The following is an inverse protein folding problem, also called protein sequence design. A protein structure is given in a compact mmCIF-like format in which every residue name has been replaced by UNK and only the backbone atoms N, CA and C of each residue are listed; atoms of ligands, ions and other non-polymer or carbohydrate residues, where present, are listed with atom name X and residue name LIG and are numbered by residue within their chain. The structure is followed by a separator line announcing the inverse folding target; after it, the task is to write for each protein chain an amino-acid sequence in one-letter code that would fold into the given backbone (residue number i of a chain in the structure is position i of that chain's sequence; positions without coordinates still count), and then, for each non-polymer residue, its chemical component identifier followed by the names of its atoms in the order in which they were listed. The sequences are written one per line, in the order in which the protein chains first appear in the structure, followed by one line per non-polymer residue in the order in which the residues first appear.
data_IF_573132713557
#
_entry.id   IF_573132713557
#
_cell.length_a   1.000
_cell.length_b   1.000
_cell.length_c   1.000
_cell.angle_alpha   90.00
_cell.angle_beta   90.00
_cell.angle_gamma   90.00
#
_symmetry.space_group_name_H-M   'P 1'
#
loop_
_entity.id
_entity.type
_entity.pdbx_description
1 polymer ?
#
# COMPACT_ATOMS: atom_id res chain seq x y z
N UNK A 1 -43.22 -6.33 -11.70
CA UNK A 1 -42.72 -6.42 -13.10
C UNK A 1 -41.39 -6.97 -11.93
N UNK A 2 -40.98 -8.68 -12.62
CA UNK A 2 -40.01 -9.43 -11.73
C UNK A 2 -38.55 -8.69 -12.71
N UNK A 3 -37.57 -8.02 -12.07
CA UNK A 3 -36.42 -8.01 -12.97
C UNK A 3 -35.96 -8.91 -12.91
N UNK A 4 -35.28 -10.10 -14.47
CA UNK A 4 -33.95 -10.67 -14.66
C UNK A 4 -32.90 -10.24 -14.17
N UNK A 5 -32.30 -11.19 -13.09
CA UNK A 5 -30.58 -10.93 -12.83
C UNK A 5 -30.31 -11.68 -13.36
N UNK A 6 -29.41 -11.15 -14.43
CA UNK A 6 -28.63 -11.90 -15.03
C UNK A 6 -27.23 -12.56 -14.15
N UNK A 7 -27.07 -13.63 -14.27
CA UNK A 7 -26.07 -14.27 -13.44
C UNK A 7 -25.52 -15.09 -14.17
N UNK A 8 -24.03 -14.36 -14.92
CA UNK A 8 -22.88 -14.91 -15.10
C UNK A 8 -22.21 -15.54 -14.14
N UNK A 9 -22.50 -17.11 -14.03
CA UNK A 9 -21.32 -17.37 -12.83
C UNK A 9 -20.14 -18.17 -13.63
N UNK A 10 -18.93 -17.73 -13.18
CA UNK A 10 -17.88 -18.27 -13.43
C UNK A 10 -17.86 -18.63 -12.27
N UNK A 11 -18.18 -20.35 -12.79
CA UNK A 11 -18.21 -21.78 -11.73
C UNK A 11 -16.28 -22.48 -12.20
N UNK A 12 -15.64 -22.07 -11.52
CA UNK A 12 -14.27 -22.92 -10.84
C UNK A 12 -14.75 -24.43 -10.97
N UNK A 13 -13.51 -24.88 -11.38
CA UNK A 13 -13.94 -26.82 -11.15
C UNK A 13 -13.49 -26.89 -9.28
N UNK A 14 -14.58 -27.92 -9.14
CA UNK A 14 -14.16 -27.95 -7.56
C UNK A 14 -13.14 -28.40 -6.76
N UNK A 15 -12.23 -28.72 -7.26
CA UNK A 15 -10.65 -28.84 -6.53
C UNK A 15 -9.18 -27.91 -7.43
N UNK A 16 -8.93 -27.05 -6.27
CA UNK A 16 -7.82 -26.42 -5.85
C UNK A 16 -7.54 -25.06 -6.40
N UNK A 17 -8.71 -24.05 -6.67
CA UNK A 17 -8.20 -22.75 -6.87
C UNK A 17 -9.53 -21.91 -6.19
N UNK A 18 -9.48 -20.99 -5.75
CA UNK A 18 -9.86 -19.95 -4.51
C UNK A 18 -10.90 -18.90 -5.49
N UNK A 19 -11.79 -18.95 -5.43
CA UNK A 19 -13.20 -18.28 -6.09
C UNK A 19 -13.32 -17.08 -5.86
N UNK A 20 -12.99 -15.59 -6.85
CA UNK A 20 -14.23 -14.57 -6.83
C UNK A 20 -15.71 -14.36 -7.42
N UNK A 21 -16.43 -14.39 -6.78
CA UNK A 21 -17.93 -14.82 -7.21
C UNK A 21 -17.98 -12.87 -6.88
N UNK A 22 -18.42 -12.42 -8.46
CA UNK A 22 -18.85 -11.16 -9.00
C UNK A 22 -20.30 -11.14 -9.18
N UNK A 23 -21.39 -10.75 -8.15
CA UNK A 23 -22.36 -10.34 -8.47
C UNK A 23 -22.43 -9.18 -8.97
N UNK A 24 -23.52 -8.95 -10.00
CA UNK A 24 -24.13 -7.25 -10.40
C UNK A 24 -25.41 -7.24 -10.33
N UNK A 25 -25.54 -6.37 -10.08
CA UNK A 25 -27.23 -5.92 -9.39
C UNK A 25 -27.31 -4.38 -9.66
N UNK A 26 -28.49 -3.81 -9.76
CA UNK A 26 -28.53 -2.71 -9.89
C UNK A 26 -29.71 -2.05 -8.63
N UNK A 27 -29.06 -1.40 -7.46
CA UNK A 27 -29.92 -0.53 -6.50
C UNK A 27 -30.51 0.55 -6.72
N UNK A 28 -31.45 1.69 -7.07
CA UNK A 28 -31.93 2.94 -7.08
C UNK A 28 -31.14 3.23 -8.28
N UNK A 29 -30.68 2.41 -9.43
CA UNK A 29 -30.06 3.22 -10.87
C UNK A 29 -28.54 2.91 -10.79
N UNK A 30 -27.90 2.38 -9.84
CA UNK A 30 -26.59 2.39 -9.58
C UNK A 30 -25.70 0.93 -9.76
N UNK A 31 -25.10 0.56 -10.61
CA UNK A 31 -24.53 -0.99 -10.75
C UNK A 31 -24.20 -1.13 -9.51
N UNK A 32 -24.78 -2.03 -8.81
CA UNK A 32 -23.61 -2.63 -7.49
C UNK A 32 -23.23 -4.01 -7.67
N UNK A 33 -21.54 -3.74 -7.80
CA UNK A 33 -21.21 -5.43 -7.70
C UNK A 33 -20.64 -5.67 -6.35
N UNK A 34 -20.96 -6.74 -5.91
CA UNK A 34 -21.15 -7.37 -4.64
C UNK A 34 -20.11 -8.39 -5.30
N UNK A 35 -18.51 -8.42 -5.22
CA UNK A 35 -17.06 -9.33 -5.19
C UNK A 35 -17.13 -9.99 -3.88
N UNK A 36 -17.49 -11.51 -3.94
CA UNK A 36 -17.27 -12.18 -2.51
C UNK A 36 -16.25 -13.18 -2.88
N UNK A 37 -14.79 -12.70 -2.27
CA UNK A 37 -13.80 -13.18 -2.21
C UNK A 37 -14.13 -14.46 -1.09
N UNK A 38 -13.49 -15.80 -1.53
CA UNK A 38 -12.75 -16.84 -1.12
C UNK A 38 -11.52 -16.40 -0.16
N UNK A 39 -11.31 -16.38 1.37
CA UNK A 39 -10.54 -16.19 1.89
C UNK A 39 -9.03 -17.64 1.82
N UNK A 40 -8.10 -17.51 2.28
CA UNK A 40 -7.33 -18.36 3.01
C UNK A 40 -7.47 -18.90 4.00
N UNK A 41 -7.73 -20.20 4.30
CA UNK A 41 -7.56 -20.87 5.61
C UNK A 41 -6.87 -20.44 6.69
N UNK A 42 -7.06 -19.66 8.02
CA UNK A 42 -5.73 -19.65 8.57
C UNK A 42 -4.86 -20.36 8.96
N UNK A 43 -6.15 -21.85 9.13
CA UNK A 43 -5.32 -22.49 9.95
C UNK A 43 -4.15 -23.77 8.86
N UNK A 44 -4.10 -23.67 7.45
CA UNK A 44 -3.66 -23.83 5.99
C UNK A 44 -2.61 -22.50 5.71
N UNK A 45 -2.33 -21.88 6.05
CA UNK A 45 -1.93 -20.56 5.79
C UNK A 45 -0.51 -20.75 4.54
N UNK A 46 0.27 -21.30 6.43
CA UNK A 46 1.69 -21.43 5.53
C UNK A 46 1.59 -22.63 4.72
N UNK A 47 0.92 -23.78 4.42
CA UNK A 47 0.51 -24.64 3.48
C UNK A 47 0.30 -23.61 1.82
N UNK A 48 -0.62 -23.40 2.48
CA UNK A 48 -1.65 -22.60 0.94
C UNK A 48 -0.24 -21.59 0.31
N UNK A 49 0.10 -20.54 1.15
CA UNK A 49 1.24 -19.88 0.72
C UNK A 49 2.19 -20.56 -0.07
N UNK A 50 2.78 -21.39 0.24
CA UNK A 50 4.35 -22.48 -0.04
C UNK A 50 3.78 -23.47 -1.50
N UNK A 51 2.13 -23.65 -0.93
CA UNK A 51 1.96 -24.92 -2.48
C UNK A 51 1.11 -24.51 -3.35
N UNK A 52 0.69 -23.37 -3.00
CA UNK A 52 -0.42 -22.63 -4.12
C UNK A 52 -0.18 -20.96 -4.65
N UNK A 53 -0.14 -20.41 -3.77
CA UNK A 53 0.03 -18.87 -3.54
C UNK A 53 1.45 -18.57 -4.32
N UNK A 54 2.71 -18.88 -3.89
CA UNK A 54 4.01 -18.39 -4.00
C UNK A 54 4.21 -18.66 -5.59
N UNK A 55 4.51 -20.13 -6.20
CA UNK A 55 4.31 -20.68 -6.91
C UNK A 55 3.81 -19.98 -8.19
N UNK A 56 2.46 -19.92 -8.14
CA UNK A 56 1.54 -19.01 -8.86
C UNK A 56 1.87 -17.70 -9.13
N UNK A 57 2.32 -16.77 -8.09
CA UNK A 57 2.73 -15.28 -8.30
C UNK A 57 4.46 -15.63 -8.48
N UNK A 58 4.98 -16.29 -8.96
CA UNK A 58 6.32 -16.52 -9.31
C UNK A 58 6.48 -16.72 -11.19
N UNK A 59 5.12 -17.39 -11.17
CA UNK A 59 5.39 -17.45 -13.06
C UNK A 59 4.48 -15.97 -13.18
N UNK A 60 3.70 -14.99 -12.93
CA UNK A 60 3.26 -13.96 -13.61
C UNK A 60 4.08 -12.32 -12.89
N UNK A 61 5.32 -12.89 -12.37
CA UNK A 61 5.67 -12.22 -11.03
C UNK A 61 6.95 -12.03 -12.59
N UNK A 62 7.31 -10.39 -12.21
CA UNK A 62 8.29 -9.28 -13.04
C UNK A 62 9.28 -8.44 -11.85
N UNK A 63 10.24 -8.90 -11.62
CA UNK A 63 11.30 -8.01 -11.17
C UNK A 63 12.59 -6.63 -11.31
N UNK A 64 12.18 -5.96 -11.00
CA UNK A 64 13.31 -4.96 -12.06
C UNK A 64 13.64 -3.62 -10.77
N UNK A 65 14.09 -2.69 -11.46
CA UNK A 65 14.51 -1.48 -11.03
C UNK A 65 14.17 -0.39 -11.53
N UNK A 66 14.15 0.44 -10.56
CA UNK A 66 13.59 2.21 -11.02
C UNK A 66 14.74 2.95 -10.66
N UNK A 67 14.87 3.75 -11.71
CA UNK A 67 15.91 4.77 -11.67
C UNK A 67 14.98 5.95 -11.56
N UNK A 68 14.79 6.88 -10.00
CA UNK A 68 14.06 7.97 -9.58
C UNK A 68 15.03 8.94 -10.21
N UNK A 69 16.03 9.59 -10.71
CA UNK A 69 17.06 10.58 -11.03
C UNK A 69 15.82 11.30 -11.67
N UNK A 70 14.92 10.81 -12.72
CA UNK A 70 14.48 12.14 -13.36
C UNK A 70 13.28 12.65 -13.12
N UNK A 71 12.82 11.69 -12.16
CA UNK A 71 11.58 12.26 -10.92
C UNK A 71 11.92 12.91 -10.19
N UNK A 72 13.13 13.17 -9.40
CA UNK A 72 13.40 13.82 -8.17
C UNK A 72 14.04 15.48 -9.06
N UNK A 73 14.63 15.29 -10.21
CA UNK A 73 14.88 16.18 -11.02
C UNK A 73 13.87 17.17 -11.01
N UNK A 74 12.89 16.63 -11.90
CA UNK A 74 11.35 17.22 -11.65
C UNK A 74 11.18 17.87 -10.67
N UNK A 75 10.92 17.02 -9.54
CA UNK A 75 10.43 17.53 -8.35
C UNK A 75 11.83 18.78 -7.58
N UNK A 76 12.38 19.48 -8.41
CA UNK A 76 13.86 20.44 -7.98
C UNK A 76 14.44 19.39 -6.58
N UNK A 77 14.51 18.04 -6.84
CA UNK A 77 15.68 17.69 -5.69
C UNK A 77 16.58 16.83 -6.74
N UNK A 78 18.30 17.33 -6.33
CA UNK A 78 19.19 16.53 -6.58
C UNK A 78 18.82 14.93 -6.23
N UNK A 79 19.08 14.49 -7.05
CA UNK A 79 19.30 12.75 -7.28
C UNK A 79 20.49 12.46 -5.90
N UNK A 80 20.42 11.22 -4.97
CA UNK A 80 21.02 10.31 -4.64
C UNK A 80 21.44 9.16 -5.08
N UNK A 81 22.77 9.28 -4.91
CA UNK A 81 23.20 7.55 -5.48
C UNK A 81 22.98 6.71 -4.23
N UNK A 82 22.96 6.45 -3.23
CA UNK A 82 22.66 5.65 -2.28
C UNK A 82 24.04 5.22 -1.36
N UNK A 83 24.21 5.15 -0.66
CA UNK A 83 25.56 4.41 0.06
C UNK A 83 26.40 3.11 0.06
N UNK A 84 24.79 2.27 0.38
CA UNK A 84 24.69 1.08 0.66
C UNK A 84 23.90 0.20 -0.54
N UNK A 85 24.87 -0.92 -1.37
CA UNK A 85 24.48 -1.75 -2.53
C UNK A 85 23.58 -2.99 -1.34
N UNK A 86 22.34 -3.35 -1.12
CA UNK A 86 21.97 -4.08 -1.12
C UNK A 86 21.27 -4.96 -1.92
N UNK A 87 22.31 -5.74 -2.29
CA UNK A 87 22.22 -6.89 -3.83
C UNK A 87 21.63 -6.42 -4.77
N UNK A 88 21.32 -4.93 -4.98
CA UNK A 88 20.75 -4.00 -6.02
C UNK A 88 21.64 -3.09 -6.72
N UNK A 89 21.27 -2.41 -7.07
CA UNK A 89 21.56 -1.09 -7.88
C UNK A 89 21.91 0.03 -7.23
N UNK A 90 22.69 1.12 -6.35
CA UNK A 90 23.19 2.07 -5.64
C UNK A 90 21.85 3.19 -6.54
N UNK A 91 21.46 3.82 -6.03
CA UNK A 91 20.69 4.82 -6.51
C UNK A 91 19.01 4.26 -6.81
N UNK A 92 18.91 3.34 -7.05
CA UNK A 92 18.18 2.74 -7.53
C UNK A 92 16.80 2.47 -6.46
N UNK A 93 15.81 1.87 -7.36
CA UNK A 93 14.38 1.58 -6.57
C UNK A 93 13.72 -0.04 -7.39
N UNK A 94 13.66 -0.93 -6.35
CA UNK A 94 13.32 -2.11 -6.16
C UNK A 94 11.87 -2.19 -6.66
N UNK A 95 11.22 -3.17 -7.21
CA UNK A 95 10.11 -3.34 -7.78
C UNK A 95 9.64 -4.74 -8.10
N UNK A 96 8.38 -5.34 -7.77
CA UNK A 96 7.59 -6.53 -7.95
C UNK A 96 6.95 -6.08 -8.92
N UNK A 97 6.71 -6.83 -10.26
CA UNK A 97 5.03 -6.32 -10.67
C UNK A 97 4.36 -7.85 -11.26
N UNK A 98 2.91 -7.54 -10.94
CA UNK A 98 2.72 -9.06 -11.03
C UNK A 98 1.27 -8.99 -12.09
N UNK A 99 1.61 -9.56 -13.59
CA UNK A 99 0.54 -9.43 -15.07
C UNK A 99 0.05 -10.56 -14.59
N UNK A 100 -1.46 -9.67 -14.94
CA UNK A 100 -2.65 -10.56 -14.88
C UNK A 100 -2.92 -11.70 -15.95
N UNK A 101 -2.21 -11.07 -16.96
CA UNK A 101 -2.17 -12.04 -18.31
C UNK A 101 -1.61 -12.86 -18.39
N UNK A 102 -0.58 -12.96 -17.65
CA UNK A 102 0.91 -13.68 -17.47
C UNK A 102 -0.53 -14.98 -16.54
N UNK A 103 -0.87 -14.59 -15.32
CA UNK A 103 -1.45 -15.13 -14.56
C UNK A 103 -2.76 -15.56 -14.72
N UNK A 104 -3.76 -15.44 -15.50
CA UNK A 104 -4.25 -15.95 -16.75
C UNK A 104 -3.93 -17.06 -17.01
N UNK A 105 -2.98 -17.09 -18.12
CA UNK A 105 -2.54 -18.07 -18.91
C UNK A 105 -2.31 -19.13 -17.86
N UNK A 106 -2.06 -19.61 -16.60
CA UNK A 106 -1.66 -20.50 -15.20
C UNK A 106 -2.83 -21.18 -14.96
N UNK A 107 -4.03 -20.25 -15.30
CA UNK A 107 -5.47 -20.91 -14.38
C UNK A 107 -5.98 -22.14 -15.41
N UNK A 108 -6.71 -22.81 -14.54
CA UNK A 108 -7.21 -23.91 -15.65
C UNK A 108 -8.53 -23.32 -16.46
N UNK A 109 -8.19 -23.77 -17.76
CA UNK A 109 -9.35 -23.72 -18.75
C UNK A 109 -10.69 -22.99 -18.83
N UNK A 110 -10.67 -22.01 -19.12
CA UNK A 110 -12.12 -21.23 -19.12
C UNK A 110 -12.38 -20.63 -17.75
N UNK A 111 -11.06 -20.25 -16.65
CA UNK A 111 -10.81 -19.15 -15.53
C UNK A 111 -10.85 -18.29 -15.73
N UNK A 112 -10.42 -17.33 -16.62
CA UNK A 112 -10.21 -16.18 -16.82
C UNK A 112 -10.81 -15.07 -15.91
N UNK A 113 -10.19 -13.91 -15.37
CA UNK A 113 -11.02 -12.96 -14.80
C UNK A 113 -10.78 -11.49 -16.32
N UNK A 114 -12.00 -10.93 -16.45
CA UNK A 114 -12.17 -10.08 -16.43
C UNK A 114 -10.93 -8.96 -16.63
N UNK A 115 -9.71 -8.55 -17.64
CA UNK A 115 -8.59 -7.42 -17.04
C UNK A 115 -9.47 -6.05 -16.92
N UNK A 116 -9.10 -5.62 -15.85
CA UNK A 116 -9.78 -4.23 -14.68
C UNK A 116 -8.52 -3.42 -14.71
N UNK A 117 -7.20 -3.62 -15.48
CA UNK A 117 -6.44 -2.81 -15.07
C UNK A 117 -5.48 -2.81 -13.90
N UNK A 118 -5.00 -1.55 -13.65
CA UNK A 118 -3.60 -2.17 -12.54
C UNK A 118 -3.73 -1.70 -11.51
N UNK A 119 -3.01 -1.84 -10.59
CA UNK A 119 -2.66 -1.63 -8.87
C UNK A 119 -1.47 -1.22 -8.69
N UNK A 120 -0.93 0.28 -7.95
CA UNK A 120 -0.04 0.26 -7.57
C UNK A 120 -0.06 0.40 -6.10
N UNK A 121 0.70 -0.39 -5.31
CA UNK A 121 1.02 -0.87 -3.83
C UNK A 121 2.24 -0.28 -3.16
N UNK A 122 2.16 1.01 -2.31
CA UNK A 122 2.78 2.08 -1.60
C UNK A 122 2.47 1.48 -0.53
N UNK A 123 3.81 0.81 0.27
CA UNK A 123 3.98 -0.15 1.08
C UNK A 123 4.23 0.53 2.87
N UNK A 124 4.17 0.26 3.77
CA UNK A 124 4.05 1.13 5.25
C UNK A 124 5.72 0.84 5.06
N UNK A 125 5.78 1.65 6.52
CA UNK A 125 7.21 1.80 7.40
C UNK A 125 8.21 0.26 7.92
N UNK A 126 8.98 -0.12 7.52
CA UNK A 126 9.37 -1.57 7.84
C UNK A 126 9.26 -2.39 6.88
N UNK A 127 8.59 -2.25 5.96
CA UNK A 127 7.52 -3.30 5.32
C UNK A 127 8.56 -3.58 3.84
N UNK A 128 8.03 -4.35 2.77
CA UNK A 128 8.90 -5.00 1.36
C UNK A 128 7.52 -5.28 1.27
N UNK A 129 8.00 -5.50 -0.55
CA UNK A 129 6.88 -6.20 -1.83
C UNK A 129 6.02 -7.72 -1.32
N UNK A 130 6.95 -8.59 -0.33
CA UNK A 130 6.53 -9.81 -1.03
C UNK A 130 5.72 -10.05 0.85
N UNK A 131 5.59 -8.47 1.59
CA UNK A 131 4.95 -8.80 2.56
C UNK A 131 2.81 -8.83 2.09
N UNK A 132 2.85 -8.21 0.62
CA UNK A 132 1.85 -8.17 0.01
C UNK A 132 1.33 -8.79 -0.84
N UNK A 133 1.80 -10.43 -0.52
CA UNK A 133 1.74 -11.36 -1.42
C UNK A 133 0.35 -12.06 -1.39
N UNK A 134 0.02 -12.18 -0.02
CA UNK A 134 -1.63 -12.49 -0.12
C UNK A 134 -2.58 -11.53 -0.76
N UNK A 135 -2.28 -10.42 -0.57
CA UNK A 135 -3.57 -8.98 -1.29
C UNK A 135 -3.42 -8.87 -2.69
N UNK A 136 -1.71 -9.00 -3.36
CA UNK A 136 -1.81 -9.19 -4.65
C UNK A 136 -2.18 -10.75 -5.36
N UNK A 137 -2.15 -11.63 -4.44
CA UNK A 137 -3.30 -13.09 -4.95
C UNK A 137 -4.74 -12.47 -5.50
N UNK A 138 -5.15 -11.63 -4.38
CA UNK A 138 -6.37 -12.02 -4.46
C UNK A 138 -7.08 -10.70 -5.35
N UNK A 139 -5.52 -9.60 -5.99
CA UNK A 139 -5.75 -8.43 -6.91
C UNK A 139 -6.11 -9.26 -8.13
N UNK A 140 -5.24 -9.96 -8.21
CA UNK A 140 -4.79 -11.60 -9.67
C UNK A 140 -6.15 -11.61 -9.88
N UNK A 141 -6.38 -12.96 -8.75
CA UNK A 141 -7.91 -13.25 -8.91
C UNK A 141 -8.41 -12.31 -9.11
N UNK A 142 -9.15 -11.10 -8.57
CA UNK A 142 -9.95 -9.84 -9.28
C UNK A 142 -9.71 -9.36 -10.68
N UNK A 143 -8.61 -9.68 -11.52
CA UNK A 143 -8.25 -9.59 -12.93
C UNK A 143 -7.53 -8.09 -12.79
N UNK A 144 -6.95 -7.56 -11.30
CA UNK A 144 -5.95 -6.37 -11.95
C UNK A 144 -4.48 -7.29 -11.72
N UNK A 145 -3.87 -6.36 -12.62
CA UNK A 145 -2.16 -6.96 -12.47
C UNK A 145 -1.72 -6.40 -11.33
N UNK A 146 -1.00 -5.97 -10.89
CA UNK A 146 -0.30 -5.29 -9.29
C UNK A 146 1.17 -5.04 -9.52
N UNK A 147 1.58 -3.54 -9.01
CA UNK A 147 2.82 -3.10 -8.92
C UNK A 147 3.45 -2.52 -7.54
N UNK A 148 4.48 -3.35 -7.18
CA UNK A 148 4.52 -3.06 -5.62
C UNK A 148 6.52 -2.28 -5.68
N UNK A 149 6.39 -1.15 -5.45
CA UNK A 149 7.52 -0.52 -5.13
C UNK A 149 8.03 -0.38 -3.63
N UNK A 150 9.39 -1.15 -3.98
CA UNK A 150 9.94 -0.45 -2.89
C UNK A 150 10.43 0.31 -2.15
N UNK A 151 10.12 1.22 -1.28
CA UNK A 151 10.31 2.49 -1.13
C UNK A 151 11.67 2.65 -0.65
N UNK A 152 12.74 3.62 -0.76
CA UNK A 152 13.81 4.17 -0.20
C UNK A 152 14.01 3.54 1.31
N UNK A 153 15.16 3.05 1.43
CA UNK A 153 15.74 2.49 2.82
C UNK A 153 15.06 1.14 3.38
N UNK A 154 13.94 0.71 2.02
CA UNK A 154 12.95 -0.60 2.27
C UNK A 154 13.79 -1.97 1.53
N UNK A 155 13.84 -3.13 1.58
CA UNK A 155 13.78 -4.30 0.69
C UNK A 155 15.11 -4.08 0.24
N UNK A 156 15.34 -4.12 -1.07
CA UNK A 156 15.80 -4.18 -2.08
C UNK A 156 16.56 -2.69 -2.25
N UNK A 157 15.45 -2.02 -1.78
CA UNK A 157 15.92 -0.80 -2.76
C UNK A 157 16.75 0.39 -1.99
N UNK A 158 17.66 0.84 -2.89
CA UNK A 158 18.59 2.24 -2.17
C UNK A 158 18.40 2.35 -0.61
N UNK A 159 19.51 2.44 -0.07
CA UNK A 159 19.76 2.75 1.40
C UNK A 159 21.04 4.13 1.17
N UNK A 160 20.90 4.50 2.19
CA UNK A 160 21.24 6.54 2.30
C UNK A 160 22.23 5.81 3.82
N UNK A 161 22.16 5.46 4.77
CA UNK A 161 23.14 5.01 5.58
C UNK A 161 23.20 3.53 5.39
N UNK A 162 24.41 3.33 6.54
CA UNK A 162 25.14 2.34 6.92
C UNK A 162 24.42 1.01 6.92
N UNK A 163 23.70 1.76 8.29
CA UNK A 163 22.69 0.27 8.85
C UNK A 163 21.53 0.24 8.03
N UNK A 164 21.52 -1.41 7.78
CA UNK A 164 20.55 -1.80 6.81
C UNK A 164 19.37 -2.10 7.39
N UNK A 165 19.28 -2.03 8.87
CA UNK A 165 17.86 -1.84 9.92
C UNK A 165 17.14 0.07 9.63
N UNK A 166 17.98 0.61 9.37
CA UNK A 166 17.68 1.62 9.80
C UNK A 166 17.17 2.26 8.92
N UNK A 167 16.24 3.19 8.75
CA UNK A 167 15.55 3.96 7.31
C UNK A 167 16.07 5.28 8.13
N UNK A 168 16.45 6.01 6.20
CA UNK A 168 16.93 7.47 6.80
C UNK A 168 16.24 7.91 5.67
N UNK A 169 15.80 9.32 5.07
CA UNK A 169 15.75 9.97 4.05
C UNK A 169 15.90 11.76 4.60
N UNK A 170 16.54 12.23 3.44
CA UNK A 170 17.17 13.71 3.42
C UNK A 170 15.77 14.77 3.48
N UNK A 171 14.74 14.56 2.22
CA UNK A 171 13.74 15.07 2.21
C UNK A 171 12.53 14.31 1.81
N UNK A 172 11.53 14.26 2.43
CA UNK A 172 9.93 13.49 1.85
C UNK A 172 9.94 13.68 0.64
N UNK A 173 9.80 14.79 0.06
CA UNK A 173 9.19 14.84 -1.25
C UNK A 173 9.84 14.13 -2.16
N UNK A 174 11.43 12.83 -1.74
CA UNK A 174 11.62 11.82 -2.58
C UNK A 174 10.66 11.00 -2.85
N UNK A 175 10.15 10.42 -1.72
CA UNK A 175 9.42 9.13 -1.86
C UNK A 175 7.78 9.82 -2.80
N UNK A 176 7.31 11.21 -2.60
CA UNK A 176 6.20 11.78 -3.70
C UNK A 176 6.66 11.06 -4.93
N UNK A 177 8.07 11.83 -5.36
CA UNK A 177 8.79 11.86 -6.82
C UNK A 177 8.93 10.69 -7.33
N UNK A 178 9.24 9.49 -6.33
CA UNK A 178 9.78 8.15 -6.30
C UNK A 178 8.07 7.34 -6.74
N UNK A 179 7.13 7.55 -5.85
CA UNK A 179 6.33 6.93 -5.96
C UNK A 179 5.36 7.39 -7.55
N UNK A 180 4.80 8.52 -7.96
CA UNK A 180 4.26 9.30 -9.27
C UNK A 180 5.13 8.56 -9.94
N UNK A 181 6.92 8.81 -10.00
CA UNK A 181 7.54 8.65 -11.37
C UNK A 181 7.49 6.89 -12.07
N UNK A 182 7.44 6.84 -10.54
CA UNK A 182 7.26 4.63 -11.06
C UNK A 182 5.69 4.60 -11.01
N UNK A 183 4.53 5.01 -10.66
CA UNK A 183 3.00 4.55 -11.44
C UNK A 183 3.04 5.31 -12.96
N UNK A 184 3.69 6.57 -13.47
CA UNK A 184 3.72 7.03 -14.53
C UNK A 184 4.52 6.39 -15.68
N UNK A 185 5.55 5.48 -15.24
CA UNK A 185 6.41 4.84 -15.89
C UNK A 185 6.24 3.12 -16.22
N UNK A 186 6.15 2.79 -14.61
CA UNK A 186 5.88 1.03 -14.68
C UNK A 186 4.44 1.35 -14.22
N UNK A 187 3.52 1.38 -13.64
CA UNK A 187 2.32 1.25 -13.39
C UNK A 187 1.88 1.45 -14.78
N UNK A 188 1.88 2.35 -15.39
CA UNK A 188 0.88 2.59 -16.88
C UNK A 188 1.13 1.62 -17.95
N UNK A 189 2.37 1.20 -17.48
CA UNK A 189 2.52 -0.32 -18.76
C UNK A 189 1.66 -1.21 -18.26
N UNK A 190 1.30 -1.41 -17.10
CA UNK A 190 0.72 -2.60 -16.84
C UNK A 190 -0.58 -2.42 -16.17
N UNK A 191 -0.98 -0.86 -16.42
CA UNK A 191 -2.68 -0.86 -16.62
C UNK A 191 -2.91 -0.83 -18.25
N UNK A 192 -1.82 -1.03 -19.14
CA UNK A 192 -2.07 -1.21 -20.60
C UNK A 192 -3.57 -0.19 -21.24
N UNK A 193 -3.36 1.02 -20.97
CA UNK A 193 -5.11 1.57 -20.92
C UNK A 193 -5.90 1.53 -20.44
N UNK A 194 -6.19 0.70 -19.23
CA UNK A 194 -7.26 0.38 -18.45
C UNK A 194 -7.21 1.46 -17.15
N UNK A 195 -8.16 1.50 -16.54
CA UNK A 195 -7.75 2.16 -15.02
C UNK A 195 -6.42 1.84 -14.14
N UNK A 196 -5.31 2.95 -13.84
CA UNK A 196 -4.94 2.71 -12.55
C UNK A 196 -4.88 2.94 -11.24
N UNK A 197 -5.43 2.05 -11.09
CA UNK A 197 -5.38 2.47 -9.07
C UNK A 197 -4.31 2.10 -8.26
N UNK A 198 -4.46 3.07 -7.22
CA UNK A 198 -3.33 3.06 -5.77
C UNK A 198 -3.85 2.27 -4.97
N UNK A 199 -2.94 1.29 -4.13
CA UNK A 199 -3.47 1.11 -2.97
C UNK A 199 -1.82 1.74 -2.16
N UNK A 200 -2.60 2.10 -0.47
CA UNK A 200 -1.69 2.33 0.11
C UNK A 200 -1.98 2.15 2.02
N UNK A 201 -0.61 1.95 2.00
CA UNK A 201 -0.63 1.63 3.53
C UNK A 201 0.05 2.50 4.90
N UNK A 202 -0.38 3.23 5.57
CA UNK A 202 0.12 3.21 6.59
C UNK A 202 1.42 4.56 5.93
N UNK A 203 2.95 4.99 6.29
CA UNK A 203 3.71 5.49 5.68
C UNK A 203 3.22 5.80 4.42
N UNK A 204 3.56 4.92 3.53
CA UNK A 204 2.75 4.87 1.87
C UNK A 204 1.72 5.26 1.75
N UNK A 205 0.56 5.60 2.90
CA UNK A 205 -0.70 6.28 3.00
C UNK A 205 -0.39 7.34 2.36
N UNK A 206 0.70 8.10 3.47
CA UNK A 206 0.85 9.54 3.68
C UNK A 206 1.68 10.06 2.57
N UNK A 207 2.86 9.10 1.64
CA UNK A 207 2.91 9.57 0.57
C UNK A 207 1.90 9.43 -0.46
N UNK A 208 1.34 8.60 -0.68
CA UNK A 208 0.24 8.35 -1.67
C UNK A 208 -1.00 9.71 -1.26
N UNK A 209 -1.36 10.05 -0.21
CA UNK A 209 -2.14 11.58 0.01
C UNK A 209 -1.14 12.36 -0.62
N UNK A 210 0.12 13.28 -0.27
CA UNK A 210 0.83 13.76 -1.04
C UNK A 210 1.06 13.12 -2.25
N UNK A 211 0.90 12.18 -3.02
CA UNK A 211 0.75 12.28 -4.81
C UNK A 211 -0.44 12.43 -5.17
N UNK A 212 -1.60 12.12 -4.35
CA UNK A 212 -2.90 12.40 -5.04
C UNK A 212 -2.91 14.14 -4.84
N UNK A 213 -2.10 15.02 -4.09
CA UNK A 213 -2.93 16.13 -4.17
C UNK A 213 -1.42 17.09 -5.02
N UNK A 214 -0.46 16.59 -5.99
CA UNK A 214 0.44 17.21 -6.29
C UNK A 214 0.13 16.60 -7.72
N UNK A 215 -0.19 15.62 -8.36
CA UNK A 215 -0.38 14.86 -9.33
C UNK A 215 -2.39 13.80 -9.29
N UNK A 216 -2.90 14.93 -9.55
CA UNK A 216 -4.50 14.49 -9.15
C UNK A 216 -4.87 13.75 -10.02
N UNK A 217 -4.62 13.32 -11.55
CA UNK A 217 -4.88 12.95 -11.90
C UNK A 217 -4.06 12.16 -12.60
N UNK A 218 -3.25 11.16 -11.62
CA UNK A 218 -2.09 10.06 -12.08
C UNK A 218 -3.06 8.81 -11.75
N UNK A 219 -3.69 8.70 -10.71
CA UNK A 219 -4.67 7.33 -10.66
C UNK A 219 -5.95 7.30 -10.26
N UNK A 220 -6.82 7.05 -11.18
CA UNK A 220 -8.55 6.49 -11.46
C UNK A 220 -9.03 6.50 -9.88
N UNK A 221 -8.62 5.58 -8.89
CA UNK A 221 -9.18 5.56 -7.48
C UNK A 221 -7.95 5.32 -6.68
N UNK A 222 -8.08 5.61 -5.84
CA UNK A 222 -6.99 5.45 -4.19
C UNK A 222 -7.55 4.97 -3.31
N UNK A 223 -6.72 4.17 -3.08
CA UNK A 223 -7.38 3.14 -1.07
C UNK A 223 -6.29 3.70 -0.09
N UNK A 224 -6.45 4.37 0.83
CA UNK A 224 -5.44 4.66 1.66
C UNK A 224 -5.94 3.93 3.08
N UNK A 225 -5.08 2.87 3.79
CA UNK A 225 -5.39 1.54 4.30
C UNK A 225 -4.29 2.46 5.62
N UNK A 226 -5.22 2.76 6.78
CA UNK A 226 -4.55 3.61 8.27
C UNK A 226 -3.42 4.38 8.06
N UNK A 227 -3.50 5.46 7.06
CA UNK A 227 -2.51 6.25 6.14
C UNK A 227 -1.61 7.33 7.60
N UNK A 228 -0.56 7.19 7.58
CA UNK A 228 0.40 7.82 7.83
C UNK A 228 0.17 9.40 7.81
N UNK A 229 -0.97 10.25 7.92
CA UNK A 229 -1.10 11.38 7.77
C UNK A 229 -0.58 12.60 9.51
N UNK A 230 -0.36 11.53 10.17
CA UNK A 230 0.51 12.15 11.47
C UNK A 230 1.01 10.62 12.13
N UNK A 231 2.44 10.34 12.67
CA UNK A 231 2.82 10.00 12.92
C UNK A 231 2.39 9.70 14.53
N UNK A 232 2.29 8.55 15.28
CA UNK A 232 1.95 8.78 16.75
C UNK A 232 3.58 8.72 17.18
N UNK A 233 3.46 9.97 17.89
CA UNK A 233 5.26 9.74 18.72
C UNK A 233 5.28 9.70 20.12
N UNK A 234 4.22 9.55 21.04
CA UNK A 234 3.91 9.30 22.24
C UNK A 234 4.08 11.16 22.75
N UNK A 235 4.31 11.54 22.34
CA UNK A 235 4.05 13.38 22.78
C UNK A 235 3.23 14.21 22.07
N UNK A 236 2.83 15.58 21.85
CA UNK A 236 2.30 16.44 21.14
C UNK A 236 3.27 16.67 19.96
N UNK A 237 2.71 16.54 18.79
CA UNK A 237 3.41 16.89 17.43
C UNK A 237 4.08 18.04 17.40
N UNK A 238 3.54 19.38 18.07
CA UNK A 238 4.79 20.34 18.28
C UNK A 238 5.75 20.49 19.11
N UNK A 239 6.14 19.73 19.61
CA UNK A 239 7.03 19.26 21.38
C UNK A 239 7.98 18.09 20.17
N UNK A 240 7.22 17.29 19.23
CA UNK A 240 8.28 16.36 18.41
C UNK A 240 8.81 17.15 17.62
N UNK A 241 8.40 17.98 17.09
CA UNK A 241 8.90 19.11 15.80
C UNK A 241 10.31 19.56 16.46
N UNK A 242 9.79 20.43 17.54
CA UNK A 242 10.69 21.16 18.19
C UNK A 242 12.44 20.16 18.22
N UNK A 243 11.55 19.34 18.95
CA UNK A 243 13.07 18.21 19.70
C UNK A 243 13.90 17.65 18.64
N UNK A 244 13.01 17.00 17.67
CA UNK A 244 13.63 16.19 16.29
C UNK A 244 14.63 17.05 15.45
N UNK A 245 13.82 18.53 15.47
CA UNK A 245 14.56 19.64 14.74
C UNK A 245 16.13 19.58 15.14
N UNK A 246 15.84 20.16 16.70
CA UNK A 246 16.79 20.59 18.11
C UNK A 246 18.42 19.35 17.65
N UNK A 247 17.88 17.97 17.46
CA UNK A 247 18.54 16.92 17.57
C UNK A 247 19.33 16.70 16.16
N UNK A 248 18.62 17.28 15.35
CA UNK A 248 19.17 16.72 13.82
C UNK A 248 19.71 18.29 13.57
N UNK A 249 19.92 19.18 14.08
CA UNK A 249 20.51 20.55 13.41
C UNK A 249 21.97 20.06 14.44
N UNK A 250 22.10 19.68 15.45
CA UNK A 250 22.88 19.39 16.59
C UNK A 250 23.62 17.58 15.46
N UNK A 251 23.37 17.58 14.86
CA UNK A 251 24.31 16.36 13.80
C UNK A 251 23.72 14.91 13.76
N UNK A 252 22.30 14.96 15.02
CA UNK A 252 22.18 13.64 14.98
C UNK A 252 21.16 12.68 13.75
N UNK A 253 20.88 13.06 12.79
CA UNK A 253 19.90 13.11 12.21
C UNK A 253 19.95 11.32 11.44
N UNK A 254 21.65 10.87 11.25
CA UNK A 254 21.74 9.91 11.04
C UNK A 254 21.94 8.70 12.39
N UNK A 255 21.23 9.12 13.24
CA UNK A 255 21.23 8.58 14.47
C UNK A 255 19.83 7.78 14.64
N UNK A 256 20.14 6.85 15.01
CA UNK A 256 18.54 5.88 15.60
C UNK A 256 18.35 6.70 16.48
N UNK A 257 16.38 6.83 16.51
CA UNK A 257 15.52 7.17 17.54
C UNK A 257 15.74 6.69 19.05
N UNK A 258 15.59 7.23 19.67
CA UNK A 258 16.23 6.81 21.13
C UNK A 258 14.98 5.28 21.38
N UNK A 259 15.68 4.71 21.88
CA UNK A 259 14.66 3.47 22.65
C UNK A 259 14.40 2.61 21.49
N UNK A 260 14.60 2.68 20.25
CA UNK A 260 14.64 1.69 19.11
C UNK A 260 15.70 0.45 19.20
N UNK A 261 15.31 -0.91 18.53
CA UNK A 261 16.75 -2.15 18.43
C UNK A 261 16.68 -1.84 16.78
N UNK A 262 18.01 -2.61 16.46
CA UNK A 262 17.69 -3.55 14.80
C UNK A 262 16.67 -4.92 15.41
N UNK A 263 16.18 -5.41 14.02
CA UNK A 263 15.28 -6.49 14.12
C UNK A 263 16.42 -7.66 14.63
N UNK A 264 15.62 -8.26 15.90
CA UNK A 264 16.26 -9.52 15.98
C UNK A 264 15.29 -10.63 15.76
N UNK A 265 15.62 -11.97 15.81
CA UNK A 265 14.63 -12.93 15.07
C UNK A 265 14.08 -14.00 16.14
N UNK A 266 13.13 -13.20 17.00
CA UNK A 266 12.69 -13.48 18.31
C UNK A 266 11.02 -13.45 17.86
N UNK A 267 10.24 -14.12 18.03
CA UNK A 267 9.01 -13.95 17.34
C UNK A 267 8.14 -13.70 18.83
N UNK A 268 6.94 -12.71 18.45
CA UNK A 268 6.37 -12.06 19.51
C UNK A 268 4.94 -12.06 18.92
N UNK A 269 3.85 -12.25 19.39
CA UNK A 269 2.66 -11.01 19.49
C UNK A 269 2.29 -10.06 20.30
N UNK A 270 3.04 -10.09 20.97
CA UNK A 270 3.33 -8.74 22.40
C UNK A 270 2.60 -7.29 21.56
N UNK A 271 1.76 -6.54 21.08
CA UNK A 271 1.55 -5.67 20.59
C UNK A 271 0.56 -5.67 19.11
N UNK A 272 0.57 -6.87 19.23
CA UNK A 272 -0.55 -7.71 17.99
C UNK A 272 -1.09 -8.49 18.09
N UNK A 273 -1.74 -8.38 19.35
CA UNK A 273 -2.94 -9.15 19.86
C UNK A 273 -4.30 -9.39 19.43
N UNK A 274 -4.59 -9.85 19.12
CA UNK A 274 -5.84 -10.03 17.84
C UNK A 274 -5.83 -9.88 16.49
N UNK A 275 -4.38 -9.59 15.77
CA UNK A 275 -3.89 -10.19 14.52
C UNK A 275 -4.16 -11.40 13.88
N UNK A 276 -4.56 -11.84 13.30
CA UNK A 276 -3.72 -13.58 12.91
C UNK A 276 -2.61 -13.82 12.89
N UNK A 277 -2.68 -14.78 13.84
CA UNK A 277 -1.18 -15.26 13.85
C UNK A 277 -0.54 -15.97 12.82
N UNK A 278 -1.42 -16.57 11.75
CA UNK A 278 -0.90 -16.90 10.75
C UNK A 278 -0.21 -16.14 9.88
N UNK A 279 -0.68 -15.23 9.33
CA UNK A 279 -0.17 -14.42 8.61
C UNK A 279 1.42 -13.45 9.54
N UNK A 280 1.03 -12.79 11.21
CA UNK A 280 2.15 -12.63 11.45
C UNK A 280 3.30 -13.36 11.33
N UNK A 281 3.20 -14.83 11.70
CA UNK A 281 4.29 -15.78 11.77
C UNK A 281 4.99 -16.02 10.35
N UNK A 282 4.30 -15.31 9.00
CA UNK A 282 4.81 -15.94 7.62
C UNK A 282 4.98 -14.49 7.82
N UNK A 283 4.92 -12.94 7.89
CA UNK A 283 5.71 -12.27 7.66
C UNK A 283 6.95 -11.78 8.69
N UNK A 284 7.19 -12.62 9.56
CA UNK A 284 7.92 -13.17 10.60
C UNK A 284 9.12 -13.86 9.48
N UNK A 285 8.58 -14.56 9.76
CA UNK A 285 9.33 -15.60 8.62
C UNK A 285 10.30 -15.10 7.48
N UNK A 286 9.27 -14.46 6.71
CA UNK A 286 9.98 -14.27 5.45
C UNK A 286 11.34 -12.81 6.02
N UNK A 287 11.08 -12.21 7.25
CA UNK A 287 12.31 -11.37 7.43
C UNK A 287 13.48 -12.45 8.16
N UNK A 288 12.93 -12.72 8.64
CA UNK A 288 14.14 -14.16 9.27
C UNK A 288 15.27 -14.43 8.08
N UNK A 289 14.39 -14.87 6.99
CA UNK A 289 15.32 -15.57 5.69
C UNK A 289 16.02 -14.30 4.87
N UNK A 290 15.21 -13.37 4.45
CA UNK A 290 16.11 -11.99 4.09
C UNK A 290 16.12 -10.82 4.56
N UNK A 291 17.79 -10.75 4.85
CA UNK A 291 18.50 -9.57 5.70
C UNK A 291 17.78 -8.45 5.12
N UNK A 292 17.38 -8.02 3.60
CA UNK A 292 16.99 -7.03 3.37
C UNK A 292 15.48 -6.62 3.70
N UNK A 293 15.09 -7.13 4.59
CA UNK A 293 13.70 -7.40 4.92
C UNK A 293 13.75 -6.84 6.43
N UNK A 294 15.08 -7.11 6.83
CA UNK A 294 14.99 -6.92 8.20
C UNK A 294 15.30 -5.14 8.96
N UNK A 295 14.38 -4.12 7.57
CA UNK A 295 14.54 -3.26 8.38
C UNK A 295 13.24 -2.58 9.53
N UNK A 296 13.65 -1.87 10.31
CA UNK A 296 13.24 -2.02 11.87
C UNK A 296 13.12 -0.74 12.73
N UNK A 297 13.98 0.80 12.29
CA UNK A 297 14.12 1.65 13.17
C UNK A 297 14.35 2.67 12.16
N UNK A 298 13.71 3.79 12.69
CA UNK A 298 13.99 5.21 11.89
C UNK A 298 15.09 6.10 12.44
N UNK A 299 15.90 6.71 11.88
CA UNK A 299 16.39 7.61 11.93
C UNK A 299 16.09 9.14 12.34
N UNK A 300 16.66 9.75 12.70
CA UNK A 300 15.87 10.86 13.87
C UNK A 300 15.69 12.12 12.35
N UNK A 301 16.38 12.05 11.42
CA UNK A 301 16.20 12.47 10.20
C UNK A 301 14.50 11.92 9.60
N UNK A 302 14.22 10.39 9.74
CA UNK A 302 13.46 10.18 9.05
C UNK A 302 11.94 10.80 9.58
N UNK A 303 12.04 11.26 10.91
CA UNK A 303 11.16 11.43 12.00
C UNK A 303 10.90 12.91 11.71
N UNK A 304 11.73 13.39 11.40
CA UNK A 304 11.80 14.73 11.22
C UNK A 304 11.46 14.68 9.68
N UNK A 305 10.95 14.12 8.65
CA UNK A 305 10.91 14.39 7.70
C UNK A 305 9.24 13.85 7.46
N UNK A 306 9.00 12.80 7.80
CA UNK A 306 7.73 12.11 8.52
C UNK A 306 6.82 13.57 8.81
N UNK A 307 7.40 14.31 9.94
CA UNK A 307 6.93 15.03 10.53
C UNK A 307 6.52 16.41 9.49
N UNK A 308 7.28 16.34 8.86
CA UNK A 308 6.61 17.53 7.48
C UNK A 308 6.13 17.42 6.81
N UNK A 309 6.00 15.94 6.60
CA UNK A 309 4.83 15.06 5.32
C UNK A 309 3.46 15.14 6.17
N UNK A 310 3.20 15.38 7.58
CA UNK A 310 2.09 15.71 8.51
C UNK A 310 1.55 17.13 8.09
N UNK A 311 2.76 18.23 8.31
CA UNK A 311 2.05 19.10 7.83
C UNK A 311 2.13 19.70 6.97
N UNK A 312 2.34 18.90 5.38
CA UNK A 312 2.19 19.65 3.70
C UNK A 312 0.97 18.68 3.66
N UNK A 313 0.79 17.45 3.88
CA UNK A 313 -0.36 16.60 3.62
C UNK A 313 -2.21 17.05 3.95
N UNK A 314 -1.81 18.32 5.34
CA UNK A 314 -2.93 18.96 5.89
C UNK A 314 -3.11 20.41 5.48
N UNK A 315 -2.50 20.54 4.02
CA UNK A 315 -2.65 21.69 3.68
C UNK A 315 -3.73 22.03 3.04
N UNK A 316 -4.87 22.69 3.38
CA UNK A 316 -6.58 22.82 3.42
C UNK A 316 -6.41 23.20 0.93
N UNK A 317 -5.39 24.07 0.81
CA UNK A 317 -4.97 24.47 -0.56
C UNK A 317 -4.84 23.11 -1.01
N UNK A 318 -3.95 22.25 -0.62
CA UNK A 318 -3.07 20.77 -0.99
C UNK A 318 -4.08 19.94 -1.21
N UNK A 319 -4.93 19.65 -0.05
CA UNK A 319 -6.05 18.78 -0.18
C UNK A 319 -7.38 18.79 -1.30
N UNK A 320 -7.29 20.65 -1.92
CA UNK A 320 -8.18 21.07 -2.87
C UNK A 320 -7.93 20.65 -4.08
N UNK A 321 -6.80 20.20 -4.09
CA UNK A 321 -6.25 19.54 -5.46
C UNK A 321 -6.34 18.22 -5.57
N UNK A 322 -6.91 17.27 -4.80
CA UNK A 322 -7.57 15.78 -5.30
C UNK A 322 -8.70 15.77 -5.71
N UNK A 323 -8.19 15.26 -7.04
CA UNK A 323 -9.06 15.12 -7.98
C UNK A 323 -9.85 13.06 -7.91
N UNK A 324 -8.48 12.60 -7.74
CA UNK A 324 -8.61 11.46 -7.59
C UNK A 324 -9.90 10.62 -6.79
N UNK A 325 -11.10 10.06 -6.34
CA UNK A 325 -12.02 9.44 -5.59
C UNK A 325 -11.22 8.41 -4.51
N UNK A 326 -11.14 8.96 -3.08
CA UNK A 326 -10.04 8.17 -2.48
C UNK A 326 -11.28 7.12 -1.04
N UNK A 327 -10.70 6.22 -0.66
CA UNK A 327 -11.63 5.16 0.04
C UNK A 327 -10.32 5.22 1.39
N UNK A 328 -10.95 5.94 2.55
CA UNK A 328 -9.95 5.65 3.72
C UNK A 328 -10.36 4.16 4.57
N UNK A 329 -9.96 3.66 5.11
CA UNK A 329 -9.56 2.64 6.17
C UNK A 329 -8.92 2.80 7.51
N UNK A 330 -9.73 3.43 8.40
CA UNK A 330 -9.11 3.81 9.54
C UNK A 330 -9.55 2.67 10.66
N UNK A 331 -8.49 2.36 11.04
CA UNK A 331 -7.81 1.08 12.47
C UNK A 331 -8.55 1.60 13.67
N UNK A 332 -9.09 1.14 14.64
CA UNK A 332 -10.02 1.80 15.46
C UNK A 332 -8.80 1.54 16.90
N UNK A 333 -7.88 0.19 16.85
CA UNK A 333 -6.77 0.31 17.48
C UNK A 333 -5.35 0.62 17.07
N UNK A 334 -5.19 1.58 16.56
CA UNK A 334 -3.77 1.78 15.93
C UNK A 334 -3.35 2.87 16.69
N UNK A 335 -2.02 2.37 17.11
CA UNK A 335 -0.65 2.90 18.04
C UNK A 335 -0.02 3.19 17.78
N UNK A 336 0.04 3.30 16.18
CA UNK A 336 1.47 4.00 15.34
C UNK A 336 1.00 5.10 14.43
N UNK A 337 -0.66 5.73 13.88
CA UNK A 337 -0.96 6.53 13.41
C UNK A 337 -2.19 7.42 14.08
N UNK A 338 -1.86 8.71 14.22
CA UNK A 338 -2.94 9.30 14.70
C UNK A 338 -4.64 9.27 13.94
N UNK A 339 -5.45 9.09 14.42
CA UNK A 339 -6.82 9.09 13.57
C UNK A 339 -7.37 10.13 13.26
N UNK A 340 -7.43 10.78 14.39
CA UNK A 340 -7.91 12.76 14.28
C UNK A 340 -6.94 13.40 12.98
N UNK A 341 -6.09 13.00 12.47
CA UNK A 341 -5.97 13.70 10.70
C UNK A 341 -6.25 13.04 9.87
N UNK A 342 -6.38 11.29 10.25
CA UNK A 342 -6.53 11.00 8.60
C UNK A 342 -8.44 11.73 8.76
N UNK A 343 -9.42 11.41 10.16
CA UNK A 343 -10.30 12.75 10.13
C UNK A 343 -10.49 14.12 9.41
N UNK A 344 -9.16 14.65 9.85
CA UNK A 344 -9.27 15.91 9.09
C UNK A 344 -8.79 15.98 7.60
N UNK A 345 -8.08 15.47 6.87
CA UNK A 345 -7.74 14.70 5.53
C UNK A 345 -8.77 14.63 4.67
N UNK A 346 -9.70 13.92 5.02
CA UNK A 346 -10.97 13.26 4.78
C UNK A 346 -12.00 14.71 4.39
N UNK A 347 -12.34 15.10 5.50
CA UNK A 347 -12.99 16.63 5.79
C UNK A 347 -12.16 17.99 4.70
N UNK A 348 -10.87 17.70 4.75
CA UNK A 348 -10.32 18.96 3.74
C UNK A 348 -10.53 18.61 2.26
N UNK A 349 -10.35 17.20 1.52
CA UNK A 349 -10.35 16.69 0.47
C UNK A 349 -12.20 17.41 0.09
N UNK A 350 -12.88 16.52 1.09
CA UNK A 350 -14.48 17.25 0.85
C UNK A 350 -14.90 18.49 1.04
N UNK A 351 -14.11 19.49 1.56
CA UNK A 351 -14.68 20.61 1.66
C UNK A 351 -13.78 21.42 0.06
N UNK A 352 -12.85 20.75 -0.09
CA UNK A 352 -12.14 21.25 -1.58
C UNK A 352 -12.98 20.80 -2.90
N UNK A 353 -14.20 19.95 -2.56
CA UNK A 353 -14.98 19.72 -3.64
C UNK A 353 -14.97 18.09 -4.00
N UNK A 354 -13.40 17.19 -3.43
CA UNK A 354 -13.01 16.29 -3.81
C UNK A 354 -14.03 14.81 -3.34
N UNK A 355 -13.96 13.88 -3.74
CA UNK A 355 -14.69 12.42 -3.34
C UNK A 355 -13.56 11.81 -2.29
N UNK A 356 -14.26 11.53 -0.91
CA UNK A 356 -13.35 10.86 -0.01
C UNK A 356 -14.46 10.26 0.54
N UNK A 357 -14.09 9.33 1.04
CA UNK A 357 -15.15 8.31 2.28
C UNK A 357 -13.81 7.54 2.97
N UNK A 358 -14.45 7.38 3.94
CA UNK A 358 -14.16 6.77 5.57
C UNK A 358 -14.67 5.73 6.15
N UNK A 359 -14.20 4.61 5.95
CA UNK A 359 -14.36 3.55 6.58
C UNK A 359 -13.94 2.74 8.13
N UNK A 360 -14.15 2.87 9.25
CA UNK A 360 -13.74 2.52 10.27
C UNK A 360 -13.60 1.21 10.47
N UNK A 361 -12.31 0.29 11.24
CA UNK A 361 -12.68 -1.05 12.06
C UNK A 361 -12.43 -0.93 12.89
N UNK A 362 -13.18 -0.77 14.23
CA UNK A 362 -13.17 -0.84 15.43
C UNK A 362 -11.88 -1.22 16.46
N UNK A 363 -11.97 -2.58 15.85
CA UNK A 363 -11.51 -3.53 16.45
C UNK A 363 -9.74 -4.12 15.94
N UNK A 364 -9.62 -3.38 14.95
CA UNK A 364 -8.84 -3.91 14.22
C UNK A 364 -7.51 -2.71 14.48
N UNK A 365 -6.21 -3.70 14.36
CA UNK A 365 -4.91 -3.03 14.76
C UNK A 365 -4.30 -2.72 13.50
N UNK A 366 -3.32 -1.67 13.45
CA UNK A 366 -3.02 -0.88 12.30
C UNK A 366 -3.02 -1.05 10.92
N UNK A 367 -2.74 -2.71 10.91
CA UNK A 367 -2.75 -3.38 9.23
C UNK A 367 -3.85 -4.25 9.54
N UNK A 368 -5.10 -3.83 8.61
CA UNK A 368 -5.89 -4.09 8.57
C UNK A 368 -6.17 -5.79 7.98
N UNK A 369 -5.04 -5.81 6.81
CA UNK A 369 -4.96 -6.75 5.79
C UNK A 369 -4.03 -8.50 7.04
N UNK A 370 -3.58 -7.79 8.06
CA UNK A 370 -3.19 -8.99 8.95
C UNK A 370 -4.20 -9.35 9.60
N UNK A 371 -5.21 -8.69 10.01
CA UNK A 371 -6.41 -9.23 10.73
C UNK A 371 -6.92 -10.71 10.53
N UNK A 372 -7.72 -11.05 11.47
CA UNK A 372 -8.32 -12.38 11.28
C UNK A 372 -9.35 -12.27 9.88
N UNK A 373 -10.02 -13.51 8.86
CA UNK A 373 -10.76 -13.45 7.72
C UNK A 373 -12.02 -13.01 8.53
N UNK A 374 -12.36 -12.62 9.38
CA UNK A 374 -13.74 -11.94 9.79
C UNK A 374 -13.49 -10.46 9.70
N UNK A 375 -12.27 -10.01 10.09
CA UNK A 375 -11.91 -8.72 9.71
C UNK A 375 -11.91 -8.33 7.89
N UNK A 376 -10.54 -9.39 7.98
CA UNK A 376 -9.89 -8.76 6.45
C UNK A 376 -10.96 -8.99 5.19
N UNK A 377 -11.96 -10.20 5.45
CA UNK A 377 -12.72 -10.39 4.00
C UNK A 377 -13.62 -9.56 3.85
N UNK A 378 -14.06 -8.57 4.77
CA UNK A 378 -15.29 -7.55 4.45
C UNK A 378 -14.18 -6.34 4.02
N UNK A 379 -13.29 -5.92 4.81
CA UNK A 379 -12.36 -4.97 4.17
C UNK A 379 -11.90 -5.25 2.50
N UNK A 380 -11.60 -6.36 2.03
CA UNK A 380 -10.80 -6.71 0.73
C UNK A 380 -12.35 -6.60 -0.22
N UNK A 381 -13.48 -6.91 0.60
CA UNK A 381 -14.24 -6.86 -0.52
C UNK A 381 -14.70 -5.42 -0.75
N UNK A 382 -14.65 -4.36 0.27
CA UNK A 382 -14.94 -3.19 0.21
C UNK A 382 -14.24 -2.82 -0.78
N UNK A 383 -12.64 -2.69 -1.11
CA UNK A 383 -11.66 -2.47 -1.63
C UNK A 383 -11.70 -2.93 -3.21
N UNK A 384 -12.23 -3.91 -3.32
CA UNK A 384 -12.69 -4.63 -4.37
C UNK A 384 -13.98 -3.92 -5.69
N UNK A 385 -14.98 -3.58 -4.18
CA UNK A 385 -15.80 -2.91 -4.84
C UNK A 385 -15.86 -1.44 -5.12
N UNK A 386 -14.92 -1.11 -4.67
CA UNK A 386 -14.63 0.10 -4.83
C UNK A 386 -13.97 0.98 -6.41
N UNK A 387 -12.57 -0.40 -6.08
CA UNK A 387 -12.10 -0.08 -7.32
C UNK A 387 -13.16 -0.73 -9.07
N UNK A 388 -13.89 -1.80 -8.78
CA UNK A 388 -14.66 -2.01 -9.82
C UNK A 388 -15.93 -1.14 -9.91
N UNK A 389 -16.01 0.14 -8.71
CA UNK A 389 -17.48 0.62 -9.13
C UNK A 389 -16.97 1.98 -11.14
N UNK A 390 -18.12 2.03 -11.69
CA UNK A 390 -17.80 2.83 -12.21
C UNK A 390 -17.94 4.05 -12.20
N UNK A 391 -16.80 5.12 -12.29
CA UNK A 391 -17.14 6.33 -12.50
C UNK A 391 -18.03 6.94 -12.57
N UNK A 392 -18.58 7.54 -11.98
CA UNK A 392 -19.89 8.47 -12.81
C UNK A 392 -19.05 9.54 -13.79
N UNK A 393 -18.89 8.91 -14.92
CA UNK A 393 -18.48 10.42 -16.16
C UNK A 393 -19.16 11.24 -15.67
N UNK A 394 -18.35 12.21 -15.11
CA UNK A 394 -18.69 13.97 -14.96
C UNK A 394 -19.46 14.34 -16.41
N UNK A 395 -20.60 14.16 -16.24
CA UNK A 395 -21.14 15.04 -17.20
C UNK A 395 -20.71 16.53 -17.64
N UNK A 396 -19.53 16.23 -18.91
CA UNK A 396 -18.96 17.36 -19.30
C UNK A 396 -20.57 17.80 -19.91
N UNK A 397 -20.83 18.88 -19.59
CA UNK A 397 -22.37 20.18 -19.83
C UNK A 397 -21.35 21.14 -20.96
#
# INVERSE_FOLDING_TARGET
VRKIIDWSEVLLPRNRWWAIRIRSGRLAGRKIVDMQVTMIDENKYAETMTDVVLPALEQCRDEGWYDPSAAERSAGIEPLSGIMDTGGRSGQLHYLCYDSAKFDAIREQGATATFRGAIVISHGFTEFAEKYDELVWYFLLAGYSVCVLEHRGHGKSSRDVENPCMVWIDDWRRYVADLAGFAETIGQQYAAGMPLNLFCHSMGGGIGALVLEQYPTLFDKAVLSAPMIAPATGMPLGVARVLVGALCGLGFGKKRVFGQSDFTPEFSMEGNEGASEARERWYFKLRCENREYQTYCAAFEWVRQALKMNWAVLSPTACAEVETPVLLFQSGRDIWVLNNPQNRFVQLVKDGGGEADMVRYPESLHEIFSMPNAIYKPYLERILSFYDDPMIASATY
#
